data_IF_489213803179
#
_entry.id   IF_489213803179
#
_cell.length_a   1.000
_cell.length_b   1.000
_cell.length_c   1.000
_cell.angle_alpha   90.00
_cell.angle_beta   90.00
_cell.angle_gamma   90.00
#
_symmetry.space_group_name_H-M   'P 1'
#
loop_
_entity.id
_entity.type
_entity.pdbx_description
1 polymer ?
#
# COMPACT_ATOMS: atom_id res chain seq x y z
N UNK A 1 8.63 13.44 -14.01
CA UNK A 1 7.62 12.33 -13.04
C UNK A 1 7.73 12.30 -11.66
N UNK A 2 6.48 13.04 -10.95
CA UNK A 2 6.64 12.74 -9.62
C UNK A 2 5.54 11.30 -9.04
N UNK A 3 6.00 10.69 -7.81
CA UNK A 3 5.05 9.87 -7.26
C UNK A 3 4.75 10.35 -6.04
N UNK A 4 3.36 10.19 -5.28
CA UNK A 4 3.23 10.19 -4.14
C UNK A 4 3.28 8.57 -3.33
N UNK A 5 3.50 8.68 -2.58
CA UNK A 5 3.49 7.27 -1.29
C UNK A 5 2.51 7.96 -0.36
N UNK A 6 1.24 7.10 0.06
CA UNK A 6 0.66 7.01 1.43
C UNK A 6 0.42 6.05 1.71
N UNK A 7 0.92 6.25 3.33
CA UNK A 7 1.19 5.01 3.90
C UNK A 7 -0.29 4.98 4.97
N UNK A 8 -0.92 3.58 5.04
CA UNK A 8 -1.75 3.61 5.95
C UNK A 8 -1.64 2.34 7.22
N UNK A 9 0.08 2.24 7.01
CA UNK A 9 -0.05 1.01 8.23
C UNK A 9 0.22 -0.50 7.83
N UNK A 10 -0.49 -1.21 8.24
CA UNK A 10 -0.38 -2.39 8.33
C UNK A 10 0.71 -2.81 8.09
N UNK A 11 1.23 -4.76 8.11
CA UNK A 11 2.12 -5.87 8.02
C UNK A 11 3.76 -4.89 7.80
N UNK A 12 3.44 -4.01 6.73
CA UNK A 12 4.69 -3.51 6.20
C UNK A 12 5.14 -3.04 6.97
N UNK A 13 4.77 -2.15 7.85
CA UNK A 13 5.10 -0.88 8.86
C UNK A 13 5.75 -1.44 9.97
N UNK A 14 5.11 -2.45 10.68
CA UNK A 14 5.24 -2.96 11.65
C UNK A 14 6.38 -3.63 11.63
N UNK A 15 6.83 -3.04 13.65
CA UNK A 15 8.56 -3.93 13.61
C UNK A 15 8.56 -4.46 15.15
N UNK A 16 9.67 -5.14 15.26
CA UNK A 16 9.27 -6.21 16.39
C UNK A 16 9.79 -5.36 17.92
N UNK A 17 8.90 -5.39 18.94
CA UNK A 17 9.22 -4.52 20.11
C UNK A 17 9.51 -6.02 21.24
N UNK A 18 11.01 -5.74 21.43
CA UNK A 18 11.38 -6.49 22.19
C UNK A 18 10.97 -7.01 23.64
N UNK A 19 10.44 -5.88 23.98
CA UNK A 19 10.28 -5.36 25.49
C UNK A 19 9.17 -5.88 25.77
N UNK A 20 7.65 -5.81 24.98
CA UNK A 20 6.01 -6.33 24.69
C UNK A 20 6.27 -8.18 23.86
N UNK A 21 7.06 -8.12 23.45
CA UNK A 21 7.42 -9.38 22.31
C UNK A 21 6.11 -9.61 21.07
N UNK A 22 6.09 -8.19 20.91
CA UNK A 22 5.07 -7.93 19.99
C UNK A 22 5.45 -7.39 18.81
N UNK A 23 4.25 -7.28 17.47
CA UNK A 23 4.75 -6.70 16.60
C UNK A 23 4.01 -5.30 16.40
N UNK A 24 4.87 -4.00 16.62
CA UNK A 24 3.93 -2.50 16.89
C UNK A 24 4.19 -1.87 16.00
N UNK A 25 3.62 -0.67 16.15
CA UNK A 25 3.73 0.69 14.58
C UNK A 25 4.52 1.96 15.41
N UNK A 26 5.88 2.18 14.67
CA UNK A 26 6.50 3.46 15.25
C UNK A 26 6.62 4.19 14.37
N UNK A 27 7.53 4.54 13.96
CA UNK A 27 7.94 5.63 12.71
C UNK A 27 8.02 5.06 11.46
N UNK A 28 6.95 5.72 10.34
CA UNK A 28 7.48 5.19 9.35
C UNK A 28 9.01 4.41 8.85
N UNK A 29 8.96 3.42 8.26
CA UNK A 29 9.83 2.71 7.04
C UNK A 29 9.65 3.54 5.97
N UNK A 30 9.03 3.97 5.41
CA UNK A 30 9.25 4.54 3.95
C UNK A 30 10.13 5.42 3.71
N UNK A 31 10.26 6.12 4.32
CA UNK A 31 11.70 7.03 3.95
C UNK A 31 13.21 6.12 3.98
N UNK A 32 12.90 4.98 4.58
CA UNK A 32 14.37 4.16 4.62
C UNK A 32 14.35 3.14 3.19
N UNK A 33 12.95 2.59 2.88
CA UNK A 33 12.75 1.74 1.99
C UNK A 33 12.80 2.72 0.81
N UNK A 34 12.75 3.91 0.67
CA UNK A 34 12.88 5.00 -0.59
C UNK A 34 14.45 5.40 -0.99
N UNK A 35 15.17 5.63 0.29
CA UNK A 35 16.72 5.84 0.17
C UNK A 35 17.52 4.45 0.26
N UNK A 36 17.18 3.11 0.41
CA UNK A 36 17.64 1.90 0.40
C UNK A 36 17.32 1.42 -1.23
N UNK A 37 16.27 1.54 -1.57
CA UNK A 37 15.99 1.65 -2.94
C UNK A 37 16.63 2.36 -3.65
N UNK A 38 17.17 3.72 -4.09
CA UNK A 38 18.37 4.50 -4.45
C UNK A 38 17.66 5.03 -5.53
N UNK A 39 15.96 5.66 -5.34
CA UNK A 39 15.11 5.88 -6.13
C UNK A 39 15.46 7.24 -6.81
N UNK A 40 15.73 7.27 -7.83
CA UNK A 40 16.08 9.22 -8.49
C UNK A 40 14.65 9.78 -8.53
N UNK A 41 13.71 9.53 -8.35
CA UNK A 41 12.39 10.34 -9.25
C UNK A 41 12.42 10.52 -8.09
N UNK A 42 11.40 12.23 -7.98
CA UNK A 42 11.17 13.37 -6.55
C UNK A 42 9.41 12.20 -6.34
N UNK A 43 10.23 11.61 -5.03
CA UNK A 43 8.69 10.68 -3.71
C UNK A 43 8.62 12.06 -2.66
N UNK A 44 7.26 11.81 -2.95
CA UNK A 44 6.48 12.81 -2.02
C UNK A 44 5.72 11.59 -1.09
N UNK A 45 5.98 11.79 0.10
CA UNK A 45 5.42 10.61 1.02
C UNK A 45 4.54 11.48 2.23
N UNK A 46 3.36 10.66 2.62
CA UNK A 46 2.73 10.81 3.60
C UNK A 46 2.39 9.91 4.33
N UNK A 47 2.29 10.14 5.62
CA UNK A 47 1.75 9.14 6.79
C UNK A 47 0.32 9.62 6.42
N UNK A 48 -0.84 8.68 6.63
CA UNK A 48 -1.48 9.21 7.21
C UNK A 48 -2.44 8.66 8.48
N UNK A 49 -2.36 7.16 8.59
CA UNK A 49 -2.24 7.00 9.94
C UNK A 49 -1.60 5.45 10.30
N UNK A 50 -1.79 4.96 11.51
CA UNK A 50 -0.96 3.59 11.19
C UNK A 50 -2.34 2.68 12.09
N UNK A 51 -2.80 1.43 10.95
CA UNK A 51 -3.64 0.55 11.42
C UNK A 51 -3.64 -0.63 10.91
N UNK A 52 -3.76 -1.56 11.96
CA UNK A 52 -4.05 -3.03 11.16
C UNK A 52 -5.42 -2.75 10.33
N UNK A 53 -5.47 -3.31 8.93
CA UNK A 53 -6.29 -3.34 8.13
C UNK A 53 -7.82 -4.02 8.50
N UNK A 54 -7.55 -5.09 9.60
CA UNK A 54 -8.62 -5.17 10.38
C UNK A 54 -9.52 -4.53 11.30
N UNK A 55 -8.25 -3.41 11.95
CA UNK A 55 -9.34 -2.28 12.45
C UNK A 55 -9.49 -1.37 11.60
N UNK A 56 -9.36 -1.72 10.62
CA UNK A 56 -10.16 0.36 9.63
C UNK A 56 -11.58 -0.40 9.13
N UNK A 57 -12.17 1.05 9.47
CA UNK A 57 -13.63 1.11 9.56
C UNK A 57 -13.79 2.02 8.16
N UNK A 58 -14.69 2.07 7.67
CA UNK A 58 -15.22 2.92 6.47
C UNK A 58 -14.80 4.41 6.45
N UNK A 59 -14.74 5.08 7.56
CA UNK A 59 -14.91 6.67 7.63
C UNK A 59 -12.87 6.63 7.61
N UNK A 60 -12.11 5.82 8.07
CA UNK A 60 -10.80 5.39 7.39
C UNK A 60 -10.42 5.05 6.07
N UNK A 61 -11.40 4.27 5.60
CA UNK A 61 -11.74 4.45 3.57
C UNK A 61 -11.83 5.33 2.94
N UNK A 62 -13.09 6.35 3.67
CA UNK A 62 -13.32 7.30 2.83
C UNK A 62 -11.94 8.34 3.11
N UNK A 63 -11.54 8.97 4.54
CA UNK A 63 -10.50 9.14 4.11
C UNK A 63 -9.62 9.00 3.32
N UNK A 64 -8.92 7.87 3.24
CA UNK A 64 -7.47 7.38 1.64
C UNK A 64 -8.30 8.01 0.40
N UNK A 65 -10.03 7.54 0.38
CA UNK A 65 -10.48 8.00 -1.12
C UNK A 65 -10.36 9.46 -0.89
N UNK A 66 -10.55 10.22 -0.20
CA UNK A 66 -10.67 11.77 -0.36
C UNK A 66 -9.46 12.13 -0.19
N UNK A 67 -8.17 11.90 0.15
CA UNK A 67 -6.89 11.76 0.06
C UNK A 67 -6.32 11.85 -1.39
N UNK A 68 -7.02 10.79 -1.56
CA UNK A 68 -5.97 10.32 -2.97
C UNK A 68 -6.85 11.41 -4.12
N UNK A 69 -8.47 11.72 -3.97
CA UNK A 69 -8.89 12.71 -5.12
C UNK A 69 -8.78 14.01 -4.98
N UNK A 70 -8.08 14.49 -3.53
CA UNK A 70 -7.68 16.05 -3.70
C UNK A 70 -6.02 15.91 -4.07
N UNK A 71 -5.15 14.72 -3.96
CA UNK A 71 -3.39 15.15 -4.35
C UNK A 71 -3.67 15.30 -5.76
N UNK A 72 -2.57 16.80 -6.19
CA UNK A 72 -2.33 16.55 -7.29
C UNK A 72 -1.72 15.94 -8.17
N UNK A 73 -0.85 14.85 -7.33
CA UNK A 73 -0.18 13.79 -8.64
C UNK A 73 -0.85 12.68 -8.69
N UNK A 74 -0.71 12.15 -10.06
CA UNK A 74 -1.97 11.80 -10.67
C UNK A 74 -1.57 9.82 -10.60
N UNK A 75 0.11 10.08 -10.05
CA UNK A 75 0.92 8.57 -9.83
C UNK A 75 1.02 8.42 -8.74
N UNK A 76 0.38 6.76 -7.62
CA UNK A 76 0.45 6.87 -6.45
C UNK A 76 0.28 5.49 -5.83
N UNK A 77 1.60 5.37 -5.17
CA UNK A 77 1.26 4.13 -4.08
C UNK A 77 0.37 4.32 -2.58
N UNK A 78 0.13 3.23 -2.51
CA UNK A 78 -0.91 3.52 -1.34
C UNK A 78 -0.37 1.86 -0.25
N UNK A 79 0.74 2.58 1.03
CA UNK A 79 0.86 0.97 1.79
C UNK A 79 -0.08 0.83 2.41
N UNK A 80 -0.80 -0.28 2.82
CA UNK A 80 -2.18 -0.90 3.16
C UNK A 80 -2.03 -2.34 3.91
N UNK A 81 -2.75 -2.46 5.04
CA UNK A 81 -2.21 -3.75 5.39
C UNK A 81 -3.88 -4.93 4.39
N UNK A 82 -3.18 -6.01 4.41
CA UNK A 82 -3.60 -6.90 3.21
C UNK A 82 -4.76 -7.72 3.77
N UNK A 83 -5.34 -7.26 4.76
CA UNK A 83 -6.41 -8.29 4.78
C UNK A 83 -8.04 -7.37 4.74
N UNK A 84 -7.89 -6.30 4.29
CA UNK A 84 -9.16 -5.13 4.06
C UNK A 84 -8.71 -4.79 2.64
N UNK A 85 -7.40 -4.50 2.32
CA UNK A 85 -6.88 -3.84 0.83
C UNK A 85 -7.68 -4.07 0.05
N UNK A 86 -8.24 -5.05 -0.34
CA UNK A 86 -9.62 -5.15 -1.57
C UNK A 86 -10.58 -4.02 -1.39
N UNK A 87 -10.85 -4.54 -0.31
CA UNK A 87 -11.98 -3.49 0.08
C UNK A 87 -11.58 -2.25 0.33
N UNK A 88 -10.70 -1.79 0.59
CA UNK A 88 -10.35 -0.05 0.75
C UNK A 88 -10.20 -0.12 -1.12
N UNK A 89 -9.80 -1.03 -1.96
CA UNK A 89 -9.15 -0.39 -3.13
C UNK A 89 -10.73 -0.17 -3.69
N UNK A 90 -11.99 -0.81 -3.85
CA UNK A 90 -13.09 -0.62 -3.95
C UNK A 90 -13.20 1.26 -3.48
N UNK A 91 -14.07 1.37 -2.18
CA UNK A 91 -14.13 2.74 -1.63
C UNK A 91 -13.33 3.82 -2.58
N UNK A 92 -11.78 3.28 -3.23
CA UNK A 92 -11.25 4.32 -3.25
C UNK A 92 -11.62 4.54 -5.39
N UNK A 93 -11.66 3.27 -5.79
CA UNK A 93 -12.94 3.45 -6.89
C UNK A 93 -13.96 4.27 -7.09
N UNK A 94 -14.66 3.99 -5.81
CA UNK A 94 -15.88 4.73 -5.87
C UNK A 94 -15.63 6.47 -5.47
N UNK A 95 -15.00 6.77 -4.83
CA UNK A 95 -14.91 7.92 -4.41
C UNK A 95 -13.49 8.52 -4.80
N UNK A 96 -12.92 8.40 -5.25
CA UNK A 96 -11.41 9.03 -6.05
C UNK A 96 -12.15 9.28 -7.52
N UNK A 97 -10.72 10.43 -7.75
CA UNK A 97 -10.82 10.62 -9.33
C UNK A 97 -10.16 9.57 -10.19
N UNK A 98 -11.09 9.00 -11.15
CA UNK A 98 -10.75 8.26 -12.34
C UNK A 98 -9.38 8.66 -13.39
N UNK A 99 -8.94 9.80 -12.80
CA UNK A 99 -8.20 10.22 -13.81
C UNK A 99 -6.17 10.33 -13.19
N UNK A 100 -6.38 8.94 -12.08
CA UNK A 100 -5.61 8.80 -11.64
C UNK A 100 -4.61 7.20 -11.28
N UNK A 101 -3.39 7.03 -11.63
CA UNK A 101 -3.12 5.32 -11.31
C UNK A 101 -3.12 5.14 -9.96
N UNK A 102 -3.62 4.83 -9.33
CA UNK A 102 -3.78 4.34 -7.90
C UNK A 102 -3.01 3.18 -7.68
N UNK A 103 -1.89 2.88 -6.87
CA UNK A 103 -1.67 1.05 -6.35
C UNK A 103 -1.27 0.77 -5.20
N UNK A 104 -1.56 0.01 -4.65
CA UNK A 104 -1.95 -0.51 -3.50
C UNK A 104 -1.07 -1.71 -3.11
N UNK A 105 -0.47 -1.68 -2.02
CA UNK A 105 0.51 -2.92 -1.61
C UNK A 105 0.49 -2.92 -0.14
N UNK A 106 1.20 -4.07 -0.17
CA UNK A 106 1.72 -4.31 1.09
C UNK A 106 2.89 -5.42 1.51
N UNK A 107 2.90 -6.09 2.59
CA UNK A 107 3.42 -6.55 2.46
C UNK A 107 2.84 -8.14 3.62
N UNK A 108 3.55 -9.62 3.57
CA UNK A 108 2.89 -10.20 4.49
C UNK A 108 3.77 -10.50 6.02
N UNK A 109 4.95 -10.15 5.84
CA UNK A 109 5.90 -9.90 6.45
C UNK A 109 6.60 -8.33 6.33
N UNK A 110 6.45 -8.10 8.42
CA UNK A 110 7.24 -6.09 8.20
C UNK A 110 8.54 -6.32 7.31
N UNK A 111 8.56 -5.10 6.86
CA UNK A 111 9.87 -4.64 6.51
C UNK A 111 11.12 -4.53 7.41
N UNK A 112 10.78 -4.97 8.62
CA UNK A 112 11.96 -4.87 9.70
C UNK A 112 12.42 -6.17 9.66
N UNK A 113 11.83 -7.11 9.39
CA UNK A 113 12.36 -8.47 9.65
C UNK A 113 12.83 -8.93 8.15
N UNK A 114 13.64 -9.86 8.28
CA UNK A 114 14.93 -10.33 7.62
C UNK A 114 13.99 -11.37 6.39
N UNK A 115 14.45 -11.33 5.50
CA UNK A 115 13.51 -12.14 4.11
C UNK A 115 12.07 -11.52 4.09
N UNK A 116 11.49 -9.93 4.22
CA UNK A 116 10.24 -9.65 3.84
C UNK A 116 9.95 -9.54 2.63
N UNK A 117 9.24 -9.48 2.31
CA UNK A 117 8.41 -9.77 0.61
C UNK A 117 8.03 -7.85 0.72
N UNK A 118 8.45 -7.41 1.50
CA UNK A 118 8.17 -5.62 1.14
C UNK A 118 9.03 -4.66 0.17
N UNK A 119 10.13 -5.23 0.23
CA UNK A 119 10.84 -4.60 -0.72
C UNK A 119 10.47 -4.60 -2.36
N UNK A 120 10.04 -6.18 -2.45
CA UNK A 120 9.63 -6.85 -3.52
C UNK A 120 8.32 -6.07 -4.42
N UNK A 121 7.63 -5.86 -3.09
CA UNK A 121 5.74 -5.45 -3.50
C UNK A 121 5.55 -4.12 -3.40
N UNK A 122 6.43 -3.23 -2.86
CA UNK A 122 7.12 -2.15 -2.93
C UNK A 122 7.36 -1.27 -4.15
N UNK A 123 8.51 -2.03 -4.99
CA UNK A 123 9.28 -1.69 -5.91
C UNK A 123 8.17 -2.39 -7.18
N UNK A 124 7.45 -3.44 -7.14
CA UNK A 124 6.70 -3.43 -7.51
C UNK A 124 5.17 -2.68 -8.12
N UNK A 125 4.80 -2.38 -7.09
CA UNK A 125 3.81 -0.79 -7.24
C UNK A 125 4.24 -0.34 -7.49
N UNK A 126 5.69 0.21 -7.21
CA UNK A 126 6.42 1.91 -8.00
C UNK A 126 6.27 1.71 -8.97
N UNK A 127 7.03 0.76 -9.73
CA UNK A 127 7.14 0.68 -11.44
C UNK A 127 5.90 0.53 -11.90
N UNK A 128 4.73 -0.31 -11.36
CA UNK A 128 3.61 0.20 -12.02
C UNK A 128 2.59 1.14 -11.83
N UNK A 129 3.14 1.89 -11.09
CA UNK A 129 2.26 3.17 -11.29
C UNK A 129 3.20 4.39 -12.85
N UNK A 130 3.88 3.74 -12.89
CA UNK A 130 4.62 4.22 -13.99
C UNK A 130 3.80 3.85 -15.42
N UNK A 131 3.50 3.01 -15.47
CA UNK A 131 3.46 1.90 -16.56
C UNK A 131 1.66 1.69 -16.86
N UNK A 132 1.07 1.46 -15.96
CA UNK A 132 -0.64 1.65 -16.06
C UNK A 132 -0.99 2.73 -16.51
N UNK A 133 -2.41 2.42 -16.93
CA UNK A 133 -3.69 3.35 -17.24
C UNK A 133 -4.39 3.67 -15.71
N UNK A 134 -4.54 4.78 -15.89
CA UNK A 134 -5.42 5.27 -14.94
C UNK A 134 -6.45 4.34 -14.41
N UNK A 135 -6.65 3.82 -12.56
CA UNK A 135 -7.34 3.59 -12.51
C UNK A 135 -6.81 2.65 -11.19
N UNK A 136 -7.50 1.71 -10.11
CA UNK A 136 -7.45 1.26 -9.12
C UNK A 136 -6.72 0.12 -9.23
N UNK A 137 -5.35 -0.23 -9.25
CA UNK A 137 -4.77 -1.37 -9.04
C UNK A 137 -4.31 -2.16 -7.69
N UNK A 138 -4.42 -3.41 -7.25
CA UNK A 138 -3.43 -4.27 -6.04
C UNK A 138 -2.25 -4.96 -7.02
N UNK A 139 -0.92 -4.41 -6.25
CA UNK A 139 0.60 -5.14 -6.79
C UNK A 139 1.10 -5.80 -5.81
N UNK A 140 1.08 -7.19 -5.85
CA UNK A 140 1.47 -8.38 -4.68
C UNK A 140 1.60 -9.38 -5.47
N UNK A 141 2.38 -10.30 -4.81
CA UNK A 141 3.31 -11.85 -5.04
C UNK A 141 3.37 -11.85 -6.22
N UNK A 142 4.30 -10.69 -7.08
CA UNK A 142 4.88 -10.79 -8.15
C UNK A 142 3.47 -10.29 -9.33
N UNK A 143 2.30 -9.97 -8.90
CA UNK A 143 1.57 -9.86 -10.17
C UNK A 143 0.67 -8.66 -9.72
N UNK A 144 0.06 -7.91 -10.59
CA UNK A 144 -0.28 -6.88 -11.16
C UNK A 144 -2.22 -7.21 -11.14
N UNK A 145 -3.00 -6.92 -10.45
CA UNK A 145 -4.35 -7.10 -10.56
C UNK A 145 -5.55 -6.08 -10.20
N UNK A 146 -6.26 -5.82 -11.01
CA UNK A 146 -7.30 -4.51 -11.01
C UNK A 146 -7.88 -4.95 -9.80
N UNK A 147 -8.08 -3.56 -9.50
CA UNK A 147 -9.08 -3.56 -7.67
C UNK A 147 -10.45 -4.91 -8.42
N UNK A 148 -11.13 -4.84 -9.19
CA UNK A 148 -12.39 -5.32 -9.36
C UNK A 148 -12.36 -6.99 -9.96
N UNK A 149 -11.09 -7.04 -9.94
CA UNK A 149 -10.87 -8.39 -10.55
C UNK A 149 -9.56 -9.17 -9.59
N UNK A 150 -9.79 -9.09 -8.42
CA UNK A 150 -8.34 -10.09 -7.33
C UNK A 150 -9.39 -10.46 -5.87
N UNK A 151 -8.87 -11.17 -5.43
CA UNK A 151 -9.34 -11.50 -3.56
C UNK A 151 -8.01 -11.95 -3.19
N UNK A 152 -8.20 -12.17 -1.87
CA UNK A 152 -6.80 -12.08 -0.66
C UNK A 152 -7.66 -13.71 -0.54
N UNK A 153 -6.69 -15.29 -0.91
CA UNK A 153 -6.84 -16.27 -0.21
C UNK A 153 -5.87 -16.36 0.83
N UNK A 154 -6.82 -16.23 1.69
CA UNK A 154 -6.07 -16.27 3.60
C UNK A 154 -5.45 -17.55 3.84
N UNK A 155 -5.72 -18.89 2.91
CA UNK A 155 -5.05 -20.27 3.41
C UNK A 155 -4.20 -20.08 2.85
N UNK A 156 -3.85 -19.51 1.53
CA UNK A 156 -2.51 -19.42 0.96
C UNK A 156 -1.61 -17.90 1.30
N UNK A 157 -2.28 -17.29 1.84
CA UNK A 157 -1.54 -15.55 2.33
C UNK A 157 -1.29 -15.17 0.82
N UNK A 158 -1.68 -15.47 0.18
CA UNK A 158 -1.39 -14.89 -1.59
C UNK A 158 -2.75 -14.20 -1.93
N UNK A 159 -2.83 -13.06 -2.50
CA UNK A 159 -3.75 -12.31 -3.43
C UNK A 159 -3.83 -13.29 -5.03
N UNK A 160 -5.45 -13.62 -5.64
CA UNK A 160 -5.05 -14.47 -6.71
C UNK A 160 -6.59 -13.22 -7.25
N UNK A 161 -6.44 -14.01 -8.85
CA UNK A 161 -7.74 -13.34 -9.55
C UNK A 161 -9.28 -14.15 -8.70
N UNK A 162 -10.44 -13.46 -9.22
CA UNK A 162 -11.93 -13.05 -8.21
C UNK A 162 -12.48 -14.15 -9.03
#
# INVERSE_FOLDING_TARGET
>A
MNIKVFTCGGTFEKVYNPISGELSFQDSCIPNVIKRSRITLKVDFEELFFKDSLNMDNDDRLMIAHKIKIEPIKNIVVIHGTDTMVQTAQTIKEHASQDKVVVMTGAMLPYSIKESDAMFNFGGAFIATQTLEPGIWISMNGHIFRSDDVEKNKRKGVFERA
#
